data_IF_052519655357
#
_entry.id   IF_052519655357
#
_cell.length_a   1.000
_cell.length_b   1.000
_cell.length_c   1.000
_cell.angle_alpha   90.00
_cell.angle_beta   90.00
_cell.angle_gamma   90.00
#
_symmetry.space_group_name_H-M   'P 1'
#
loop_
_entity.id
_entity.type
_entity.pdbx_description
1 polymer ?
#
# COMPACT_ATOMS: atom_id res chain seq x y z
N UNK A 1 -15.78 -2.82 28.36
CA UNK A 1 -14.53 -2.85 29.38
C UNK A 1 -13.47 -3.44 28.21
N UNK A 2 -11.89 -2.18 28.44
CA UNK A 2 -10.52 -2.64 28.15
C UNK A 2 -9.91 -3.20 28.51
N UNK A 3 -9.84 -4.52 29.06
CA UNK A 3 -8.60 -5.40 29.49
C UNK A 3 -7.08 -5.11 28.87
N UNK A 4 -6.55 -4.30 29.50
CA UNK A 4 -5.15 -4.14 29.53
C UNK A 4 -4.58 -5.54 29.27
N UNK A 5 -4.61 -6.19 28.07
CA UNK A 5 -3.78 -6.85 27.40
C UNK A 5 -2.41 -6.62 27.19
N UNK A 6 -1.39 -7.22 28.34
CA UNK A 6 0.07 -6.72 28.23
C UNK A 6 0.93 -7.32 26.72
N UNK A 7 0.86 -6.44 25.55
CA UNK A 7 1.33 -6.60 24.17
C UNK A 7 3.20 -6.96 24.14
N UNK A 8 2.59 -8.20 23.83
CA UNK A 8 3.81 -9.28 23.37
C UNK A 8 4.70 -8.48 22.48
N UNK A 9 4.67 -8.38 21.18
CA UNK A 9 4.87 -7.84 20.14
C UNK A 9 4.33 -6.89 19.08
N UNK A 10 4.32 -6.04 19.04
CA UNK A 10 3.83 -5.25 17.72
C UNK A 10 4.70 -5.08 16.21
N UNK A 11 4.06 -4.86 15.33
CA UNK A 11 5.03 -4.90 13.66
C UNK A 11 3.85 -4.92 12.74
N UNK A 12 4.49 -3.86 12.02
CA UNK A 12 3.20 -3.91 10.87
C UNK A 12 4.19 -4.52 9.24
N UNK A 13 3.45 -4.65 8.52
CA UNK A 13 4.21 -5.27 7.14
C UNK A 13 3.06 -5.04 6.29
N UNK A 14 3.54 -4.66 5.12
CA UNK A 14 2.97 -4.64 3.52
C UNK A 14 3.01 -5.68 2.69
N UNK A 15 1.65 -5.82 3.04
CA UNK A 15 1.18 -7.32 1.84
C UNK A 15 0.79 -6.61 0.86
N UNK A 16 0.87 -7.96 -0.10
CA UNK A 16 0.41 -7.47 -1.57
C UNK A 16 -0.81 -8.69 -1.83
N UNK A 17 -2.29 -8.25 -1.82
CA UNK A 17 -3.30 -9.24 -2.01
C UNK A 17 -2.76 -10.43 -2.90
N UNK A 18 -2.83 -10.37 -3.91
CA UNK A 18 -2.63 -11.62 -4.41
C UNK A 18 -1.30 -12.90 -4.11
N UNK A 19 -0.76 -12.32 -3.45
CA UNK A 19 0.92 -12.70 -2.63
C UNK A 19 0.47 -12.89 -1.49
N UNK A 20 -0.78 -12.79 -0.78
CA UNK A 20 -0.73 -12.92 0.93
C UNK A 20 -0.22 -15.30 0.78
N UNK A 21 1.19 -15.34 1.19
CA UNK A 21 0.86 -16.65 2.03
C UNK A 21 1.66 -17.06 2.78
N UNK A 22 1.11 -18.29 3.18
CA UNK A 22 1.77 -18.64 5.05
C UNK A 22 3.11 -18.91 4.86
N UNK A 23 4.13 -17.85 4.29
CA UNK A 23 5.54 -17.83 3.68
C UNK A 23 6.01 -16.74 4.96
N UNK A 24 7.50 -16.26 4.45
CA UNK A 24 7.98 -15.10 4.93
C UNK A 24 7.99 -14.23 4.21
N UNK A 25 7.57 -12.66 5.09
CA UNK A 25 8.34 -12.97 6.26
C UNK A 25 6.92 -13.33 7.83
N UNK A 26 5.86 -13.32 7.48
CA UNK A 26 5.22 -13.81 8.22
C UNK A 26 5.22 -14.84 9.23
N UNK A 27 5.26 -16.08 8.78
CA UNK A 27 5.92 -16.90 8.78
C UNK A 27 6.78 -17.21 10.20
N UNK A 28 8.34 -16.64 9.96
CA UNK A 28 8.88 -16.14 10.76
C UNK A 28 8.86 -15.67 11.50
N UNK A 29 8.11 -14.11 11.50
CA UNK A 29 7.80 -13.78 12.78
C UNK A 29 7.00 -13.99 13.44
N UNK A 30 5.68 -15.16 13.20
CA UNK A 30 4.71 -15.55 13.81
C UNK A 30 4.89 -17.40 14.39
N UNK A 31 6.23 -17.71 13.59
CA UNK A 31 6.64 -18.90 14.15
C UNK A 31 7.44 -19.21 15.39
N UNK A 32 8.49 -18.00 15.38
CA UNK A 32 8.91 -17.71 16.36
C UNK A 32 8.08 -17.77 17.91
N UNK A 33 6.61 -17.30 17.42
CA UNK A 33 6.03 -16.75 18.94
C UNK A 33 5.04 -17.81 19.08
N UNK A 34 5.10 -19.00 18.04
CA UNK A 34 4.16 -20.43 17.99
C UNK A 34 2.98 -19.49 17.89
N UNK A 35 2.89 -19.15 17.31
CA UNK A 35 1.33 -18.76 16.58
C UNK A 35 1.02 -19.21 15.04
N UNK A 36 -0.02 -19.79 15.07
CA UNK A 36 -0.61 -20.47 13.41
C UNK A 36 -1.15 -19.22 12.76
N UNK A 37 -0.11 -19.67 11.70
CA UNK A 37 0.21 -17.98 10.39
C UNK A 37 -0.53 -18.36 9.52
N UNK A 38 -0.98 -20.06 9.01
CA UNK A 38 -1.81 -19.96 8.79
C UNK A 38 -3.74 -19.75 8.62
N UNK A 39 -4.06 -19.63 9.56
CA UNK A 39 -5.20 -18.95 10.36
C UNK A 39 -5.17 -17.49 10.23
N UNK A 40 -3.68 -16.98 10.16
CA UNK A 40 -4.10 -15.44 10.50
C UNK A 40 -3.78 -15.08 8.47
N UNK A 41 -3.67 -15.67 7.86
CA UNK A 41 -3.50 -15.24 6.45
C UNK A 41 -5.29 -15.74 5.89
N UNK A 42 -5.68 -16.77 6.75
CA UNK A 42 -7.20 -16.86 5.88
C UNK A 42 -8.09 -15.86 6.51
N UNK A 43 -8.02 -15.41 7.85
CA UNK A 43 -8.48 -14.13 8.23
C UNK A 43 -8.57 -13.06 7.58
N UNK A 44 -6.93 -12.79 7.10
CA UNK A 44 -6.43 -11.49 6.54
C UNK A 44 -7.46 -12.13 5.32
N UNK A 45 -7.56 -13.32 4.32
CA UNK A 45 -8.15 -12.94 3.18
C UNK A 45 -9.59 -12.72 3.10
N UNK A 46 -9.92 -14.03 4.35
CA UNK A 46 -11.53 -13.10 3.97
C UNK A 46 -11.59 -11.68 4.32
N UNK A 47 -11.19 -11.36 5.06
CA UNK A 47 -11.26 -9.07 5.67
C UNK A 47 -11.12 -8.51 4.53
N UNK A 48 -10.12 -9.07 3.47
CA UNK A 48 -9.94 -8.20 2.22
C UNK A 48 -10.42 -8.83 0.78
N UNK A 49 -11.32 -9.73 1.00
CA UNK A 49 -11.81 -10.54 -0.40
C UNK A 49 -12.13 -9.50 -1.27
N UNK A 50 -12.83 -8.04 -0.98
CA UNK A 50 -13.34 -6.99 -2.01
C UNK A 50 -12.38 -6.44 -2.61
N UNK A 51 -11.06 -6.73 -2.63
CA UNK A 51 -9.72 -5.78 -2.77
C UNK A 51 -9.17 -6.74 -3.84
N UNK A 52 -8.95 -6.04 -4.86
CA UNK A 52 -8.05 -6.38 -6.33
C UNK A 52 -6.37 -7.23 -6.04
N UNK A 53 -6.30 -8.14 -6.57
CA UNK A 53 -5.10 -8.72 -6.04
C UNK A 53 -3.97 -7.95 -6.20
N UNK A 54 -3.49 -7.16 -7.33
CA UNK A 54 -2.53 -5.73 -7.26
C UNK A 54 -2.43 -4.89 -5.92
N UNK A 55 -3.59 -5.16 -5.35
CA UNK A 55 -3.34 -3.95 -3.86
C UNK A 55 -2.49 -4.11 -2.90
N UNK A 56 -1.72 -2.82 -2.54
CA UNK A 56 -1.29 -3.11 -1.60
C UNK A 56 -2.02 -2.57 -0.15
N UNK A 57 -1.56 -3.32 1.24
CA UNK A 57 -2.24 -3.16 2.42
C UNK A 57 -1.35 -3.16 3.24
N UNK A 58 -1.19 -2.25 4.27
CA UNK A 58 -0.22 -2.20 5.67
C UNK A 58 -1.24 -2.81 6.58
N UNK A 59 -0.50 -3.59 7.00
CA UNK A 59 -1.01 -4.30 7.72
C UNK A 59 -0.40 -4.56 9.46
N UNK A 60 -0.98 -4.02 10.45
CA UNK A 60 -0.43 -4.32 11.74
C UNK A 60 -1.18 -5.12 12.69
N UNK A 61 -0.05 -5.89 13.08
CA UNK A 61 -0.38 -6.62 14.20
C UNK A 61 -0.14 -6.93 15.52
N UNK A 62 -0.78 -7.16 16.18
CA UNK A 62 -0.66 -6.66 17.92
C UNK A 62 -0.76 -8.14 18.36
N UNK A 63 0.22 -8.46 19.04
CA UNK A 63 0.28 -9.91 19.53
C UNK A 63 0.64 -9.75 21.58
N UNK A 64 -0.52 -10.31 21.83
CA UNK A 64 -0.39 -10.70 23.30
C UNK A 64 0.39 -11.28 24.19
N UNK A 65 0.42 -11.34 25.06
CA UNK A 65 1.29 -12.45 25.86
C UNK A 65 0.14 -13.49 25.87
N UNK A 66 -1.46 -13.71 25.90
CA UNK A 66 -1.66 -14.94 26.17
C UNK A 66 -1.76 -15.82 24.69
N UNK A 67 -0.92 -15.33 23.54
CA UNK A 67 -0.51 -16.14 22.45
C UNK A 67 -2.29 -15.48 21.43
N UNK A 68 -3.06 -14.52 22.20
CA UNK A 68 -3.70 -13.90 20.67
C UNK A 68 -3.32 -12.44 20.24
N UNK A 69 -4.08 -12.46 19.28
CA UNK A 69 -3.55 -11.91 17.93
C UNK A 69 -4.76 -10.97 17.89
N UNK A 70 -4.16 -9.53 17.40
CA UNK A 70 -5.43 -8.82 16.64
C UNK A 70 -4.73 -7.91 15.52
N UNK A 71 -5.55 -7.66 14.00
CA UNK A 71 -4.58 -7.06 12.60
C UNK A 71 -5.63 -5.68 12.74
N UNK A 72 -5.00 -5.11 12.04
CA UNK A 72 -5.74 -3.78 11.42
C UNK A 72 -5.04 -3.54 10.47
N UNK A 73 -6.01 -3.23 9.62
CA UNK A 73 -5.84 -3.40 8.06
C UNK A 73 -5.47 -1.69 8.02
N UNK A 74 -4.58 -1.22 7.37
CA UNK A 74 -4.45 0.52 6.85
C UNK A 74 -4.10 0.47 5.77
N UNK A 75 -4.81 1.41 5.10
CA UNK A 75 -4.19 1.84 3.60
C UNK A 75 -2.85 2.16 3.89
N UNK A 76 -1.98 1.84 2.35
CA UNK A 76 -0.93 2.45 2.15
C UNK A 76 -0.43 3.81 2.04
N UNK A 77 0.22 4.70 2.23
CA UNK A 77 1.45 6.28 1.88
C UNK A 77 0.70 6.11 0.50
N UNK A 78 0.51 7.35 0.38
CA UNK A 78 0.05 8.02 -0.64
C UNK A 78 1.29 7.58 -1.76
N UNK A 79 2.26 7.92 -1.28
CA UNK A 79 3.77 7.82 -2.10
C UNK A 79 3.72 5.93 -3.16
N UNK A 80 3.12 5.19 -2.12
CA UNK A 80 3.46 3.52 -2.10
C UNK A 80 1.99 3.24 -3.17
N UNK A 81 1.22 4.19 -3.42
CA UNK A 81 0.14 4.12 -4.04
C UNK A 81 0.53 4.44 -5.64
N UNK A 82 1.16 5.55 -5.57
CA UNK A 82 1.16 6.14 -6.47
C UNK A 82 2.36 5.48 -7.71
N UNK A 83 4.28 4.90 -6.82
CA UNK A 83 4.55 4.25 -7.55
C UNK A 83 4.21 2.57 -7.76
N UNK A 84 2.92 2.27 -7.41
CA UNK A 84 2.22 1.57 -7.77
C UNK A 84 1.90 1.26 -9.20
N UNK A 85 0.85 2.40 -9.29
CA UNK A 85 0.00 2.54 -10.29
C UNK A 85 1.39 3.55 -11.45
N UNK A 86 2.18 3.87 -10.88
CA UNK A 86 3.12 4.49 -12.06
C UNK A 86 3.72 3.86 -13.17
N UNK A 87 3.55 4.12 -13.99
CA UNK A 87 4.11 3.59 -15.47
C UNK A 87 5.21 4.36 -16.48
N UNK A 88 6.17 3.62 -17.05
CA UNK A 88 6.97 4.48 -17.90
C UNK A 88 6.68 4.63 -19.02
N UNK A 89 6.51 6.07 -19.40
CA UNK A 89 6.14 6.74 -20.68
C UNK A 89 7.46 7.38 -20.94
N UNK A 90 7.40 7.27 -22.63
CA UNK A 90 8.58 7.90 -23.64
C UNK A 90 7.73 9.18 -23.69
N UNK A 91 8.59 10.05 -23.54
CA UNK A 91 8.69 11.41 -23.93
C UNK A 91 9.72 11.92 -24.93
N UNK A 92 9.11 12.58 -26.19
CA UNK A 92 9.51 12.66 -27.45
C UNK A 92 10.23 14.37 -26.59
N UNK A 93 11.20 15.04 -26.87
CA UNK A 93 11.58 16.25 -27.01
C UNK A 93 12.32 16.45 -28.65
N UNK A 94 11.62 17.67 -29.30
CA UNK A 94 12.09 18.15 -30.48
C UNK A 94 13.59 18.92 -29.87
N UNK A 95 14.48 18.97 -30.40
CA UNK A 95 15.25 19.99 -29.84
C UNK A 95 16.27 20.12 -31.60
N UNK A 96 16.81 21.44 -31.62
CA UNK A 96 17.46 21.80 -32.68
C UNK A 96 18.57 20.99 -33.41
N UNK A 97 19.17 20.43 -32.12
CA UNK A 97 20.04 18.87 -32.10
C UNK A 97 19.65 17.61 -32.97
N UNK A 98 18.25 17.59 -33.11
CA UNK A 98 17.20 15.99 -33.51
C UNK A 98 16.57 15.99 -31.93
N UNK A 99 15.96 14.87 -32.25
CA UNK A 99 14.60 14.37 -31.48
C UNK A 99 15.82 13.71 -30.04
N UNK A 100 15.46 13.43 -29.18
CA UNK A 100 16.07 12.93 -27.85
C UNK A 100 14.59 12.52 -27.48
N UNK A 101 14.58 10.88 -26.85
CA UNK A 101 13.97 10.19 -26.19
C UNK A 101 13.92 10.45 -24.45
N UNK A 102 13.07 10.63 -23.86
CA UNK A 102 13.44 10.29 -22.27
C UNK A 102 12.51 9.32 -22.11
N UNK A 103 12.57 8.37 -20.97
CA UNK A 103 11.85 7.39 -19.95
C UNK A 103 11.77 8.28 -19.05
N UNK A 104 10.36 8.46 -18.56
CA UNK A 104 10.24 9.28 -16.97
C UNK A 104 8.90 8.24 -16.76
N UNK A 105 8.77 8.06 -15.30
CA UNK A 105 7.81 7.13 -14.35
C UNK A 105 6.38 8.51 -14.37
N UNK A 106 5.35 8.16 -15.19
CA UNK A 106 3.98 8.50 -15.00
C UNK A 106 2.94 8.08 -14.12
N UNK A 107 2.28 9.01 -13.98
CA UNK A 107 0.63 8.77 -13.62
C UNK A 107 -0.40 8.75 -14.13
N UNK A 108 -1.25 8.61 -14.56
CA UNK A 108 -2.58 8.92 -15.22
C UNK A 108 -3.52 9.67 -14.02
N UNK A 109 -4.14 10.60 -14.49
CA UNK A 109 -4.60 11.50 -13.49
C UNK A 109 -6.29 10.85 -12.90
N UNK A 110 -6.83 9.98 -13.65
CA UNK A 110 -7.78 9.28 -13.25
C UNK A 110 -7.40 8.08 -11.97
N UNK A 111 -5.81 7.89 -11.90
CA UNK A 111 -5.52 6.92 -10.64
C UNK A 111 -5.56 8.34 -9.87
N UNK A 112 -5.21 9.92 -9.58
CA UNK A 112 -4.93 10.58 -8.57
C UNK A 112 -6.37 10.57 -8.21
N UNK A 113 -7.52 11.01 -8.62
CA UNK A 113 -8.73 10.89 -8.32
C UNK A 113 -9.44 9.62 -7.51
N UNK A 114 -8.71 8.61 -8.23
CA UNK A 114 -8.62 7.05 -7.29
C UNK A 114 -8.27 7.06 -5.67
N UNK A 115 -6.94 7.69 -6.00
CA UNK A 115 -5.99 7.28 -4.69
C UNK A 115 -6.55 8.39 -3.54
N UNK A 116 -6.85 10.00 -4.63
CA UNK A 116 -7.63 10.91 -3.43
C UNK A 116 -9.14 10.24 -3.16
N UNK A 117 -9.76 9.57 -3.94
CA UNK A 117 -11.16 9.50 -2.91
C UNK A 117 -10.84 8.04 -2.30
N UNK A 118 -9.77 7.08 -2.21
CA UNK A 118 -9.70 6.13 -1.14
C UNK A 118 -9.14 6.55 -0.02
N UNK A 119 -8.30 7.22 -0.17
CA UNK A 119 -7.20 8.26 1.02
C UNK A 119 -8.35 9.21 1.68
N UNK A 120 -9.18 9.95 1.48
CA UNK A 120 -9.81 10.89 1.80
C UNK A 120 -10.79 11.14 1.95
N UNK A 121 -11.92 10.08 1.11
CA UNK A 121 -13.46 10.37 1.04
C UNK A 121 -13.69 11.34 -0.43
N UNK A 122 -14.65 12.17 0.35
CA UNK A 122 -15.61 12.83 -0.88
C UNK A 122 -14.75 14.55 -0.07
N UNK A 123 -13.80 14.87 0.32
CA UNK A 123 -12.75 16.22 0.30
C UNK A 123 -11.95 16.09 -1.25
N UNK A 124 -12.45 16.33 -2.50
CA UNK A 124 -11.84 16.03 -3.27
C UNK A 124 -10.77 17.16 -3.72
N UNK A 125 -10.89 18.53 -3.42
CA UNK A 125 -10.44 19.69 -3.51
C UNK A 125 -8.82 19.60 -3.25
N UNK A 126 -8.61 19.59 -1.63
CA UNK A 126 -8.34 19.63 -0.48
C UNK A 126 -6.94 18.07 -1.00
N UNK A 127 -7.60 17.15 -0.84
CA UNK A 127 -6.72 16.03 -1.14
C UNK A 127 -6.40 15.33 -2.36
N UNK A 128 -6.73 16.35 -3.55
CA UNK A 128 -6.34 16.05 -4.59
C UNK A 128 -4.77 16.99 -4.76
N UNK A 129 -4.95 18.70 -3.69
CA UNK A 129 -3.65 19.15 -3.80
C UNK A 129 -2.60 18.82 -3.32
N UNK A 130 -3.28 17.60 -2.06
CA UNK A 130 -1.79 16.38 -1.34
C UNK A 130 -1.31 15.84 -1.95
N UNK A 131 -2.21 14.84 -2.69
CA UNK A 131 -1.36 13.96 -3.91
C UNK A 131 -0.99 14.40 -4.99
N UNK A 132 -1.49 15.65 -5.60
CA UNK A 132 -0.35 16.48 -6.51
C UNK A 132 0.70 16.40 -5.83
N UNK A 133 1.12 17.14 -4.34
CA UNK A 133 2.42 17.64 -3.74
C UNK A 133 3.38 16.57 -3.50
N UNK A 134 2.39 15.11 -3.24
CA UNK A 134 3.60 13.63 -3.45
C UNK A 134 4.31 13.50 -4.60
N UNK A 135 2.96 13.41 -5.85
CA UNK A 135 3.95 13.14 -6.87
C UNK A 135 4.52 14.43 -7.58
N UNK A 136 4.82 15.69 -7.41
CA UNK A 136 6.15 16.55 -7.38
C UNK A 136 7.47 16.26 -6.60
N UNK A 137 6.56 15.72 -5.22
CA UNK A 137 8.22 15.27 -4.50
C UNK A 137 8.54 13.86 -5.03
N UNK A 138 7.79 13.13 -5.66
CA UNK A 138 7.94 11.91 -6.07
C UNK A 138 8.77 12.02 -7.63
N UNK A 139 8.82 13.17 -8.40
CA UNK A 139 9.17 13.59 -9.69
C UNK A 139 8.42 12.61 -11.08
N UNK A 140 7.25 12.88 -10.33
CA UNK A 140 6.51 11.96 -11.73
C UNK A 140 5.46 12.51 -12.49
N UNK A 141 5.48 12.70 -13.82
CA UNK A 141 4.88 12.89 -14.87
C UNK A 141 3.28 12.61 -14.78
N UNK A 142 2.34 13.60 -14.68
CA UNK A 142 0.94 13.19 -14.80
C UNK A 142 0.55 13.30 -16.37
N UNK A 143 -0.24 12.51 -16.93
CA UNK A 143 -0.88 12.07 -18.30
C UNK A 143 -2.48 12.49 -18.00
N UNK A 144 -2.43 12.73 -19.11
CA UNK A 144 -4.43 12.12 -19.16
C UNK A 144 -4.56 10.89 -19.62
#
# INVERSE_FOLDING_TARGET
MCENKDILKEFSLILRMGKIEAGPPLSTILGNIGLNTVKLVKELLESTQILPDYFLLEVKIIIYFDKTYVFFIREPSIALFLRLVAFKKELTIKTSGGVKIFIVDAVKIEDLYLISFLKFGNELEESLRLVYGVVSSLNLYVTE
#
